data_IF_581625381672
#
_entry.id   IF_581625381672
#
_cell.length_a   1.000
_cell.length_b   1.000
_cell.length_c   1.000
_cell.angle_alpha   90.00
_cell.angle_beta   90.00
_cell.angle_gamma   90.00
#
_symmetry.space_group_name_H-M   'P 1'
#
loop_
_entity.id
_entity.type
_entity.pdbx_description
1 polymer ?
#
# COMPACT_ATOMS: atom_id res chain seq x y z
N UNK A 1 38.84 11.20 -48.86
CA UNK A 1 37.44 11.65 -48.00
C UNK A 1 36.91 10.47 -47.31
N UNK A 2 37.44 9.95 -46.38
CA UNK A 2 36.95 9.13 -45.49
C UNK A 2 37.28 8.99 -43.79
N UNK A 3 36.46 9.96 -43.67
CA UNK A 3 36.46 10.43 -42.15
C UNK A 3 34.94 10.19 -41.62
N UNK A 4 34.42 10.86 -42.66
CA UNK A 4 32.80 11.20 -42.10
C UNK A 4 31.84 9.64 -41.60
N UNK A 5 32.34 8.04 -42.29
CA UNK A 5 31.07 7.46 -42.29
C UNK A 5 31.91 6.87 -40.80
N UNK A 6 32.69 6.59 -40.62
CA UNK A 6 33.21 6.30 -39.03
C UNK A 6 32.79 7.14 -37.80
N UNK A 7 32.60 8.31 -37.76
CA UNK A 7 32.04 9.56 -36.92
C UNK A 7 30.60 9.30 -37.18
N UNK A 8 29.70 9.18 -38.45
CA UNK A 8 28.56 9.28 -38.28
C UNK A 8 27.76 7.66 -37.78
N UNK A 9 28.93 6.24 -37.49
CA UNK A 9 28.14 4.90 -37.29
C UNK A 9 28.22 5.25 -35.89
N UNK A 10 29.50 6.00 -35.23
CA UNK A 10 29.53 6.30 -33.59
C UNK A 10 28.33 7.02 -33.44
N UNK A 11 28.19 8.15 -34.15
CA UNK A 11 27.00 8.98 -33.61
C UNK A 11 25.39 8.37 -33.56
N UNK A 12 25.32 7.53 -34.55
CA UNK A 12 24.14 6.24 -34.66
C UNK A 12 24.09 5.34 -33.34
N UNK A 13 25.60 5.13 -33.08
CA UNK A 13 25.35 4.32 -32.15
C UNK A 13 24.72 4.45 -30.88
N UNK A 14 25.76 5.86 -30.39
CA UNK A 14 25.67 6.58 -29.06
C UNK A 14 24.00 7.01 -28.96
N UNK A 15 23.39 7.27 -29.91
CA UNK A 15 22.09 7.39 -29.92
C UNK A 15 21.13 6.74 -30.09
N UNK A 16 20.97 5.34 -30.37
CA UNK A 16 20.82 4.66 -30.35
C UNK A 16 20.60 3.72 -28.57
N UNK A 17 21.58 3.78 -28.32
CA UNK A 17 22.32 3.16 -26.64
C UNK A 17 21.47 4.48 -26.05
N UNK A 18 21.32 6.33 -26.09
CA UNK A 18 20.48 6.96 -25.14
C UNK A 18 18.99 6.64 -25.45
N UNK A 19 18.32 6.26 -26.85
CA UNK A 19 16.77 5.67 -26.60
C UNK A 19 16.55 4.53 -26.10
N UNK A 20 17.80 3.61 -25.79
CA UNK A 20 17.40 2.34 -25.17
C UNK A 20 17.21 2.78 -23.97
N UNK A 21 18.24 3.43 -22.94
CA UNK A 21 18.55 3.75 -21.62
C UNK A 21 17.08 4.41 -21.24
N UNK A 22 16.89 5.59 -22.50
CA UNK A 22 15.53 6.16 -21.74
C UNK A 22 13.95 4.84 -21.88
N UNK A 23 14.31 4.58 -22.72
CA UNK A 23 12.82 3.44 -22.75
C UNK A 23 13.22 2.16 -21.26
N UNK A 24 14.30 1.97 -21.60
CA UNK A 24 14.44 1.01 -19.96
C UNK A 24 13.84 1.74 -18.92
N UNK A 25 14.54 3.09 -18.68
CA UNK A 25 14.13 3.93 -17.22
C UNK A 25 12.91 3.82 -17.16
N UNK A 26 11.88 4.76 -18.78
CA UNK A 26 10.57 4.67 -18.49
C UNK A 26 9.48 3.45 -18.25
N UNK A 27 10.21 2.28 -18.54
CA UNK A 27 9.50 0.90 -18.52
C UNK A 27 9.85 0.77 -17.18
N UNK A 28 10.86 0.70 -16.25
CA UNK A 28 11.33 1.10 -15.03
C UNK A 28 9.86 1.86 -14.52
N UNK A 29 10.30 2.65 -14.68
CA UNK A 29 9.39 4.51 -14.00
C UNK A 29 7.65 3.16 -14.35
N UNK A 30 7.06 2.87 -15.27
CA UNK A 30 6.07 2.36 -15.25
C UNK A 30 6.05 1.30 -14.62
N UNK A 31 6.64 0.43 -14.26
CA UNK A 31 6.53 -1.31 -13.69
C UNK A 31 6.50 -1.23 -12.16
N UNK A 32 7.55 0.28 -11.78
CA UNK A 32 7.58 0.32 -10.25
C UNK A 32 6.07 1.22 -9.79
N UNK A 33 5.65 1.44 -10.99
CA UNK A 33 4.61 2.35 -10.30
C UNK A 33 2.97 2.13 -10.31
N UNK A 34 3.38 0.95 -11.34
CA UNK A 34 2.09 0.45 -11.69
C UNK A 34 1.50 -0.99 -10.34
N UNK A 35 2.39 -1.18 -9.32
CA UNK A 35 2.16 -1.45 -8.18
C UNK A 35 1.18 -0.90 -6.91
N UNK A 36 0.90 -0.02 -7.27
CA UNK A 36 0.08 0.37 -6.61
C UNK A 36 -1.46 1.61 -7.42
N UNK A 37 -2.27 0.85 -8.04
CA UNK A 37 -3.59 1.30 -7.58
C UNK A 37 -4.72 0.21 -8.86
N UNK A 38 -4.33 -1.36 -8.63
CA UNK A 38 -5.42 -1.93 -8.93
C UNK A 38 -6.56 -1.16 -7.98
N UNK A 39 -7.61 -1.02 -9.01
CA UNK A 39 -8.78 -0.83 -8.46
C UNK A 39 -9.56 -1.93 -7.74
N UNK A 40 -9.28 -2.35 -6.90
CA UNK A 40 -10.12 -3.54 -5.75
C UNK A 40 -11.14 -3.09 -5.72
N UNK A 41 -12.31 -3.86 -6.44
CA UNK A 41 -13.56 -3.58 -5.63
C UNK A 41 -13.64 -4.58 -4.26
N UNK A 42 -13.79 -4.28 -3.31
CA UNK A 42 -13.86 -4.76 -2.21
C UNK A 42 -14.89 -5.38 -2.25
N UNK A 43 -15.05 -6.77 -2.76
CA UNK A 43 -16.03 -7.13 -2.94
C UNK A 43 -16.57 -8.34 -2.17
N UNK A 44 -15.80 -8.20 -1.12
CA UNK A 44 -16.52 -8.73 0.17
C UNK A 44 -15.40 -8.44 1.30
N UNK A 45 -16.48 -8.75 2.87
CA UNK A 45 -16.01 -8.28 4.28
C UNK A 45 -14.04 -8.65 4.40
N UNK A 46 -14.01 -9.88 3.43
CA UNK A 46 -12.40 -10.65 3.71
C UNK A 46 -11.72 -10.07 3.00
N UNK A 47 -11.71 -9.01 2.04
CA UNK A 47 -10.92 -8.26 1.11
C UNK A 47 -10.86 -6.83 1.42
N UNK A 48 -12.13 -6.49 2.27
CA UNK A 48 -11.81 -5.04 2.74
C UNK A 48 -10.88 -5.18 4.30
N UNK A 49 -11.15 -6.36 4.99
CA UNK A 49 -10.28 -6.58 6.30
C UNK A 49 -8.98 -6.53 5.58
N UNK A 50 -8.53 -7.11 4.35
CA UNK A 50 -7.09 -7.33 4.24
C UNK A 50 -6.64 -6.39 3.87
N UNK A 51 -7.48 -5.01 3.36
CA UNK A 51 -7.00 -3.78 3.18
C UNK A 51 -6.65 -2.82 4.48
N UNK A 52 -7.66 -3.33 5.28
CA UNK A 52 -7.51 -2.69 6.94
C UNK A 52 -6.30 -3.04 7.85
N UNK A 53 -5.96 -4.44 7.19
CA UNK A 53 -5.00 -5.56 8.13
C UNK A 53 -3.31 -4.79 7.43
N UNK A 54 -3.22 -4.47 6.22
CA UNK A 54 -2.11 -3.64 5.51
C UNK A 54 -1.83 -2.65 5.98
N UNK A 55 -2.95 -1.46 6.24
CA UNK A 55 -3.13 -0.54 6.79
C UNK A 55 -2.48 -0.36 8.47
N UNK A 56 -2.91 -1.17 9.15
CA UNK A 56 -2.26 -1.68 10.45
C UNK A 56 -1.04 -1.93 10.56
N UNK A 57 -0.70 -3.12 10.03
CA UNK A 57 0.60 -3.80 9.86
C UNK A 57 1.45 -2.37 8.91
N UNK A 58 1.09 -1.67 8.11
CA UNK A 58 2.38 -0.07 7.52
C UNK A 58 2.07 0.76 8.49
N UNK A 59 1.28 1.00 9.47
CA UNK A 59 1.43 2.06 10.58
C UNK A 59 2.03 1.73 11.57
N UNK A 60 1.79 0.69 12.21
CA UNK A 60 2.60 0.60 13.24
C UNK A 60 3.62 -0.56 13.15
N UNK A 61 4.13 -1.26 12.28
CA UNK A 61 5.41 -2.20 11.37
C UNK A 61 5.71 -3.14 12.50
N UNK A 62 7.28 -2.51 13.27
CA UNK A 62 7.64 -3.04 14.56
C UNK A 62 6.90 -3.14 15.59
N UNK A 63 6.30 -2.06 16.30
CA UNK A 63 5.58 -1.79 17.24
C UNK A 63 4.58 -2.70 17.34
N UNK A 64 3.51 -3.39 16.19
CA UNK A 64 2.66 -4.00 15.87
C UNK A 64 3.12 -5.34 17.00
N UNK A 65 2.19 -5.69 17.91
CA UNK A 65 2.87 -7.57 18.54
C UNK A 65 1.41 -8.05 18.46
N UNK A 66 0.52 -7.60 18.00
CA UNK A 66 -0.65 -8.54 17.53
C UNK A 66 -2.23 -7.81 17.00
N UNK A 67 -2.95 -8.55 16.38
CA UNK A 67 -3.89 -8.10 15.54
C UNK A 67 -4.90 -9.27 15.24
N UNK A 68 -6.22 -9.02 15.67
CA UNK A 68 -6.98 -10.08 15.40
C UNK A 68 -8.50 -9.35 15.21
N UNK A 69 -9.11 -9.98 13.81
CA UNK A 69 -10.39 -9.71 13.79
C UNK A 69 -11.25 -9.77 14.23
N UNK A 70 -12.08 -8.33 14.06
CA UNK A 70 -13.38 -8.77 14.95
C UNK A 70 -14.78 -8.60 14.77
N UNK A 71 -14.89 -10.18 13.81
CA UNK A 71 -16.14 -10.45 13.23
C UNK A 71 -17.19 -9.68 13.77
N UNK A 72 -17.90 -9.26 14.85
CA UNK A 72 -19.00 -8.92 15.84
C UNK A 72 -19.09 -7.88 15.63
N UNK A 73 -17.91 -7.07 15.27
CA UNK A 73 -18.12 -5.48 15.06
C UNK A 73 -18.18 -4.78 13.80
N UNK A 74 -17.47 -5.72 12.62
CA UNK A 74 -16.99 -5.57 11.68
C UNK A 74 -18.64 -6.12 10.70
N UNK A 75 -19.09 -5.13 9.58
CA UNK A 75 -20.18 -5.59 8.71
C UNK A 75 -20.00 -4.41 7.47
N UNK A 76 -20.93 -4.35 6.88
CA UNK A 76 -20.92 -3.98 5.61
C UNK A 76 -22.13 -3.04 6.00
N UNK A 77 -21.97 -2.05 5.82
CA UNK A 77 -23.40 -0.76 5.17
C UNK A 77 -23.86 -0.18 3.94
N UNK A 78 -24.77 -1.21 3.99
CA UNK A 78 -25.48 -0.92 2.26
C UNK A 78 -25.51 0.36 1.95
N UNK A 79 -26.34 1.84 2.92
CA UNK A 79 -26.46 2.57 2.21
C UNK A 79 -25.40 3.20 2.08
N UNK A 80 -24.21 3.26 2.55
CA UNK A 80 -23.13 3.76 2.36
C UNK A 80 -22.21 3.58 1.22
N UNK A 81 -22.29 1.89 1.41
CA UNK A 81 -21.62 1.15 0.06
C UNK A 81 -19.83 1.04 0.28
N UNK A 82 -19.83 1.05 1.94
CA UNK A 82 -18.75 0.90 2.54
C UNK A 82 -18.88 -0.52 3.49
N UNK A 83 -17.21 -1.01 4.11
CA UNK A 83 -17.37 -2.17 4.99
C UNK A 83 -16.62 -1.39 5.98
N UNK A 84 -17.29 -1.35 7.20
CA UNK A 84 -16.91 -1.04 8.55
C UNK A 84 -15.93 -2.37 9.25
N UNK A 85 -14.72 -2.27 9.11
CA UNK A 85 -13.96 -3.02 9.55
C UNK A 85 -13.48 -3.05 11.03
N UNK A 86 -13.48 -4.05 12.05
CA UNK A 86 -12.83 -3.49 13.17
C UNK A 86 -11.74 -4.60 13.40
N UNK A 87 -10.61 -4.28 13.96
CA UNK A 87 -9.06 -5.00 14.69
C UNK A 87 -8.91 -4.65 16.25
N UNK A 88 -8.85 -5.79 16.84
CA UNK A 88 -8.31 -5.81 17.92
C UNK A 88 -6.69 -6.00 17.75
N UNK A 89 -5.87 -4.58 18.53
CA UNK A 89 -4.28 -4.55 18.13
C UNK A 89 -3.98 -4.81 19.43
N UNK A 90 -2.46 -5.13 19.30
CA UNK A 90 -1.75 -4.94 21.03
C UNK A 90 -0.79 -3.91 20.11
N UNK A 91 -0.10 -2.99 20.53
CA UNK A 91 0.93 -1.91 19.89
C UNK A 91 2.10 -2.14 21.41
N UNK A 92 3.15 -2.72 21.25
CA UNK A 92 4.51 -2.07 22.02
C UNK A 92 4.44 -0.41 22.04
N UNK A 93 4.40 0.01 23.30
CA UNK A 93 4.56 1.58 23.30
C UNK A 93 6.13 1.43 24.07
N UNK A 94 6.95 2.75 23.98
CA UNK A 94 8.14 2.64 24.53
C UNK A 94 7.57 3.77 25.45
N UNK A 95 7.43 3.27 27.16
CA UNK A 95 7.28 4.85 28.17
C UNK A 95 8.90 4.62 28.74
N UNK A 96 9.25 6.29 29.45
CA UNK A 96 10.98 6.17 29.85
C UNK A 96 11.73 5.54 30.18
N UNK A 97 11.13 3.88 30.50
CA UNK A 97 11.99 3.14 30.78
C UNK A 97 11.97 1.95 30.53
N UNK A 98 10.53 1.42 29.97
CA UNK A 98 9.92 0.10 29.70
C UNK A 98 9.35 0.10 28.59
N UNK A 99 9.54 -1.05 28.02
CA UNK A 99 8.77 -1.46 26.84
C UNK A 99 6.75 -1.61 26.83
N UNK A 100 5.71 -1.17 26.55
CA UNK A 100 4.48 -1.54 27.67
C UNK A 100 3.74 -1.81 26.44
N UNK A 101 3.03 -2.87 26.37
CA UNK A 101 2.13 -3.88 25.28
C UNK A 101 0.78 -3.21 25.83
N UNK A 102 0.13 -2.11 24.97
CA UNK A 102 -0.70 -1.31 24.90
C UNK A 102 -1.90 -2.47 24.12
N UNK A 103 -3.38 -2.60 24.53
CA UNK A 103 -4.26 -2.92 23.84
C UNK A 103 -5.02 -2.06 23.34
N UNK A 104 -5.85 -1.86 21.71
CA UNK A 104 -6.45 -0.93 21.25
C UNK A 104 -7.66 -1.56 20.61
N UNK A 105 -8.46 -0.50 19.58
CA UNK A 105 -9.68 -1.26 19.15
C UNK A 105 -9.04 -0.53 17.56
N UNK A 106 -8.47 -1.31 16.45
CA UNK A 106 -8.65 -0.33 15.11
C UNK A 106 -9.63 -0.59 14.66
N UNK A 107 -10.30 0.75 13.60
CA UNK A 107 -11.21 0.75 12.94
C UNK A 107 -10.92 1.17 11.73
N UNK A 108 -11.49 0.54 10.36
CA UNK A 108 -11.49 0.94 9.10
C UNK A 108 -12.79 1.11 8.37
N UNK A 109 -12.64 2.31 7.59
CA UNK A 109 -13.83 2.25 6.54
C UNK A 109 -13.61 1.97 5.18
N UNK A 110 -13.33 1.00 4.43
CA UNK A 110 -13.23 0.88 3.07
C UNK A 110 -14.72 0.60 2.20
N UNK A 111 -14.01 1.46 1.19
CA UNK A 111 -15.22 1.75 0.10
C UNK A 111 -15.11 0.50 -0.75
N UNK A 112 -16.64 0.52 -1.49
CA UNK A 112 -16.82 -1.28 -2.21
C UNK A 112 -16.13 -0.84 -3.17
N UNK A 113 -16.56 0.23 -4.03
CA UNK A 113 -16.23 1.09 -5.21
C UNK A 113 -14.39 1.28 -5.40
N UNK A 114 -14.07 1.06 -4.23
CA UNK A 114 -12.26 2.05 -4.44
C UNK A 114 -11.70 0.74 -3.75
N UNK A 115 -11.92 0.27 -2.98
CA UNK A 115 -10.84 -1.35 -2.63
C UNK A 115 -9.72 -0.35 -1.66
N UNK A 116 -9.83 1.02 -1.23
CA UNK A 116 -8.75 1.31 0.20
C UNK A 116 -9.62 2.23 0.96
N UNK A 117 -8.80 1.77 2.15
CA UNK A 117 -9.24 2.33 3.73
C UNK A 117 -9.20 4.12 3.70
N UNK A 118 -10.68 4.36 3.61
CA UNK A 118 -10.66 6.03 3.51
C UNK A 118 -10.64 6.16 4.69
N UNK A 119 -11.30 5.79 6.00
CA UNK A 119 -10.79 6.71 7.63
C UNK A 119 -10.72 5.30 8.13
N UNK A 120 -9.07 5.78 8.94
CA UNK A 120 -8.06 5.10 9.83
C UNK A 120 -8.31 5.24 11.01
N UNK A 121 -9.30 4.83 12.09
CA UNK A 121 -8.94 5.11 13.70
C UNK A 121 -8.27 4.50 14.35
N UNK A 122 -7.49 4.37 15.38
CA UNK A 122 -7.44 3.91 16.44
C UNK A 122 -7.78 4.39 18.10
N UNK A 123 -8.69 3.77 18.77
CA UNK A 123 -9.13 4.21 20.09
C UNK A 123 -8.86 2.77 21.15
N UNK A 124 -8.91 3.81 22.24
CA UNK A 124 -8.31 2.72 23.67
C UNK A 124 -9.90 2.14 23.63
N UNK A 125 -9.97 1.62 24.29
CA UNK A 125 -11.51 0.31 25.55
C UNK A 125 -12.11 1.46 26.27
#
# INVERSE_FOLDING_TARGET
MSSNSKTTKVILAISAFIILLAFTTAVLYLTINQKKKTTFFARSINDASYDCEDKITSKYEGDLVSKSFDNISSRYEPDKRQYTIYYRISIKEKDENFSIVNDYMAKCIVWERLGYVSDFRVFTY
#
